data_IF_207384156875
#
_entry.id   IF_207384156875
#
_cell.length_a   1.000
_cell.length_b   1.000
_cell.length_c   1.000
_cell.angle_alpha   90.00
_cell.angle_beta   90.00
_cell.angle_gamma   90.00
#
_symmetry.space_group_name_H-M   'P 1'
#
loop_
_entity.id
_entity.type
_entity.pdbx_description
1 polymer ?
#
# COMPACT_ATOMS: atom_id res chain seq x y z
N UNK A 1 2.87 -11.88 0.36
CA UNK A 1 3.09 -10.30 1.52
C UNK A 1 4.65 -9.59 0.66
N UNK A 2 4.48 -8.45 0.65
CA UNK A 2 5.22 -7.92 -0.53
C UNK A 2 6.77 -7.91 0.27
N UNK A 3 6.56 -8.04 1.70
CA UNK A 3 7.86 -7.72 2.42
C UNK A 3 8.37 -9.38 2.48
N UNK A 4 8.54 -10.51 1.63
CA UNK A 4 8.84 -11.85 2.15
C UNK A 4 10.51 -11.71 1.55
N UNK A 5 11.08 -12.35 2.90
CA UNK A 5 12.50 -12.85 2.59
C UNK A 5 13.07 -12.56 1.43
N UNK A 6 12.40 -14.29 0.76
CA UNK A 6 13.00 -13.91 -0.82
C UNK A 6 13.31 -12.91 -2.00
N UNK A 7 11.94 -12.06 -1.85
CA UNK A 7 11.77 -10.37 -2.34
C UNK A 7 12.92 -9.24 -1.96
N UNK A 8 13.05 -9.82 -0.57
CA UNK A 8 14.46 -8.29 -0.19
C UNK A 8 16.06 -9.06 0.56
N UNK A 9 16.27 -10.50 -0.35
CA UNK A 9 17.33 -11.11 0.31
C UNK A 9 18.49 -10.50 -0.40
N UNK A 10 19.38 -10.02 1.22
CA UNK A 10 20.11 -9.14 0.87
C UNK A 10 20.30 -7.75 1.31
N UNK A 11 18.99 -6.99 0.88
CA UNK A 11 18.44 -5.75 0.97
C UNK A 11 18.48 -5.29 2.26
N UNK A 12 17.78 -6.00 3.17
CA UNK A 12 17.54 -5.66 4.66
C UNK A 12 18.00 -6.83 5.58
N UNK A 13 18.34 -6.33 6.57
CA UNK A 13 18.62 -7.64 7.70
C UNK A 13 17.37 -7.86 8.23
N UNK A 14 17.34 -9.20 8.76
CA UNK A 14 15.63 -10.35 9.61
C UNK A 14 15.17 -8.84 10.57
N UNK A 15 15.54 -7.96 11.48
CA UNK A 15 15.29 -7.46 12.12
C UNK A 15 15.06 -5.84 11.62
N UNK A 16 15.09 -5.55 10.69
CA UNK A 16 14.56 -4.48 9.16
C UNK A 16 13.69 -5.00 8.55
N UNK A 17 13.26 -5.83 8.20
CA UNK A 17 12.37 -6.85 7.54
C UNK A 17 11.42 -7.53 8.36
N UNK A 18 11.31 -7.74 9.47
CA UNK A 18 10.14 -8.05 10.41
C UNK A 18 9.66 -6.34 11.16
N UNK A 19 10.19 -5.17 11.15
CA UNK A 19 9.52 -4.21 11.04
C UNK A 19 8.97 -3.60 10.15
N UNK A 20 9.57 -3.42 8.66
CA UNK A 20 8.89 -3.01 7.59
C UNK A 20 7.45 -3.93 7.37
N UNK A 21 7.57 -5.02 7.64
CA UNK A 21 6.04 -6.34 7.47
C UNK A 21 5.20 -5.80 8.39
N UNK A 22 5.95 -5.60 9.88
CA UNK A 22 4.78 -4.80 10.77
C UNK A 22 4.25 -3.80 10.44
N UNK A 23 4.81 -3.08 10.08
CA UNK A 23 4.33 -1.36 9.27
C UNK A 23 3.64 -1.73 8.04
N UNK A 24 3.79 -2.54 7.58
CA UNK A 24 2.91 -2.92 6.32
C UNK A 24 1.56 -3.79 6.65
N UNK A 25 1.78 -4.11 7.99
CA UNK A 25 0.40 -5.04 8.51
C UNK A 25 -0.78 -3.18 9.18
N UNK A 26 0.08 -3.24 9.80
CA UNK A 26 -0.61 -1.81 10.39
C UNK A 26 -0.95 -0.64 9.12
N UNK A 27 -0.68 -0.67 8.02
CA UNK A 27 -0.92 0.44 6.96
C UNK A 27 -2.53 -0.71 6.53
N UNK A 28 -2.12 -1.69 6.11
CA UNK A 28 -3.07 -2.23 5.83
C UNK A 28 -4.69 -2.39 6.44
N UNK A 29 -4.30 -2.25 7.69
CA UNK A 29 -5.06 -2.37 8.65
C UNK A 29 -5.67 -1.08 8.64
N UNK A 30 -5.01 0.42 8.75
CA UNK A 30 -5.51 1.51 8.85
C UNK A 30 -6.23 2.14 7.39
N UNK A 31 -5.53 1.22 6.36
CA UNK A 31 -6.11 1.76 4.90
C UNK A 31 -7.35 0.95 4.37
N UNK A 32 -8.02 0.00 5.27
CA UNK A 32 -8.94 -1.60 5.44
C UNK A 32 -8.59 -2.08 3.99
N UNK A 33 -6.94 -2.48 3.75
CA UNK A 33 -6.35 -3.45 2.29
C UNK A 33 -5.90 -4.40 3.29
N UNK A 34 -6.32 -5.39 1.79
CA UNK A 34 -5.61 -6.70 2.17
C UNK A 34 -4.17 -6.92 2.25
N UNK A 35 -3.66 -7.48 3.04
CA UNK A 35 -2.33 -7.34 2.91
C UNK A 35 -1.54 -8.11 1.96
N UNK A 36 -2.57 -9.56 1.37
CA UNK A 36 -2.05 -10.40 0.31
C UNK A 36 -2.63 -9.88 -1.00
N UNK A 37 -4.12 -10.14 -1.36
CA UNK A 37 -4.63 -9.67 -2.22
C UNK A 37 -5.04 -8.42 -2.58
N UNK A 38 -4.56 -7.25 -2.04
CA UNK A 38 -5.19 -6.17 -2.88
C UNK A 38 -4.49 -5.24 -3.82
N UNK A 39 -4.81 -5.14 -4.93
CA UNK A 39 -3.67 -4.70 -5.60
C UNK A 39 -2.65 -3.27 -5.83
N UNK A 40 -3.57 -2.68 -4.74
CA UNK A 40 -2.22 -1.67 -4.23
C UNK A 40 -1.32 -2.03 -3.23
N UNK A 41 -1.19 -3.34 -3.23
CA UNK A 41 0.08 -4.01 -2.10
C UNK A 41 1.31 -4.06 -2.38
N UNK A 42 1.63 -3.34 -4.00
CA UNK A 42 3.24 -3.15 -3.98
C UNK A 42 3.54 -1.60 -3.89
N UNK A 43 2.23 -0.78 -4.16
CA UNK A 43 2.45 0.69 -4.12
C UNK A 43 2.36 0.53 -2.64
N UNK A 44 1.54 0.23 -1.63
CA UNK A 44 2.13 0.49 -0.51
C UNK A 44 3.14 0.20 0.05
N UNK A 45 3.52 -0.93 -0.18
CA UNK A 45 5.25 -1.22 0.06
C UNK A 45 6.42 -0.42 0.11
N UNK A 46 6.14 0.05 -1.38
CA UNK A 46 7.07 0.77 -2.22
C UNK A 46 7.17 1.97 -1.01
N UNK A 47 5.96 2.90 -0.84
CA UNK A 47 6.01 3.73 0.02
C UNK A 47 6.28 3.90 1.49
N UNK A 48 6.23 2.28 1.83
CA UNK A 48 6.75 2.07 3.25
C UNK A 48 8.32 2.01 3.38
N UNK A 49 8.91 1.54 2.24
CA UNK A 49 10.47 1.54 1.94
C UNK A 49 10.85 3.06 1.96
N UNK A 50 10.24 3.55 1.09
CA UNK A 50 10.62 5.07 0.95
C UNK A 50 10.80 6.04 2.51
N UNK A 51 9.38 6.24 3.37
CA UNK A 51 9.10 6.03 4.67
C UNK A 51 10.09 5.75 5.88
N UNK A 52 10.62 4.73 5.00
CA UNK A 52 11.79 4.38 6.40
C UNK A 52 13.22 4.35 6.13
N UNK A 53 13.67 4.82 4.30
CA UNK A 53 14.72 5.37 3.98
C UNK A 53 14.66 7.01 4.28
N UNK A 54 13.75 7.44 4.88
CA UNK A 54 13.66 9.01 5.69
C UNK A 54 14.24 8.72 6.44
N UNK A 55 14.45 7.60 7.24
CA UNK A 55 14.79 7.97 9.26
C UNK A 55 13.62 7.32 9.87
N UNK A 56 11.99 6.97 9.76
CA UNK A 56 11.20 6.59 10.29
C UNK A 56 11.12 5.31 10.57
N UNK A 57 11.56 4.22 11.44
CA UNK A 57 11.47 3.28 11.49
C UNK A 57 10.36 2.28 12.56
N UNK A 58 9.75 3.18 13.46
CA UNK A 58 8.64 2.86 14.32
C UNK A 58 7.70 2.40 13.11
N UNK A 59 6.97 1.26 13.56
CA UNK A 59 5.66 0.64 12.76
C UNK A 59 4.56 1.60 13.02
N UNK A 60 4.08 1.99 13.41
CA UNK A 60 3.27 2.47 14.08
C UNK A 60 3.03 4.11 13.03
N UNK A 61 4.28 4.94 13.30
CA UNK A 61 4.31 5.84 13.09
C UNK A 61 4.55 6.06 11.22
N UNK A 62 4.97 4.66 10.91
CA UNK A 62 4.59 4.46 9.37
C UNK A 62 3.25 4.49 8.64
N UNK A 63 2.70 3.80 9.84
CA UNK A 63 1.37 3.56 8.87
C UNK A 63 0.61 5.09 9.20
N UNK A 64 0.87 5.54 10.26
CA UNK A 64 0.28 7.39 10.64
C UNK A 64 0.31 7.84 9.01
N UNK A 65 1.88 8.48 9.07
CA UNK A 65 2.52 9.07 7.69
C UNK A 65 1.97 8.30 6.13
N UNK A 66 1.27 7.06 6.47
CA UNK A 66 0.61 6.46 4.90
C UNK A 66 -0.97 6.97 4.72
N UNK A 67 -1.28 6.72 6.40
CA UNK A 67 -2.91 7.14 6.12
C UNK A 67 -2.71 9.38 5.80
N UNK A 68 -2.14 9.85 6.09
CA UNK A 68 -1.73 11.28 5.84
C UNK A 68 -1.88 11.49 4.63
N UNK A 69 -0.61 10.39 3.90
CA UNK A 69 -0.22 10.66 2.59
C UNK A 69 -1.63 10.60 1.61
N UNK A 70 -2.18 9.11 2.14
CA UNK A 70 -3.55 8.75 1.39
C UNK A 70 -4.49 9.92 1.54
N UNK A 71 -4.58 10.92 2.38
CA UNK A 71 -5.59 11.89 2.69
C UNK A 71 -5.57 13.00 1.82
N UNK A 72 -4.20 13.11 1.58
CA UNK A 72 -3.84 14.63 0.96
C UNK A 72 -3.04 14.09 -1.02
N UNK A 73 -3.13 12.91 -0.97
CA UNK A 73 -3.42 12.24 -2.82
C UNK A 73 -4.34 13.14 -3.25
N UNK A 74 -3.63 13.98 -4.34
CA UNK A 74 -5.34 14.51 -5.40
C UNK A 74 -5.87 13.11 -6.07
N UNK A 75 -7.16 13.05 -5.81
CA UNK A 75 -7.73 11.43 -6.75
C UNK A 75 -7.12 11.32 -7.82
N UNK A 76 -6.66 10.66 -8.81
CA UNK A 76 -6.55 10.86 -10.13
C UNK A 76 -7.66 10.59 -10.95
N UNK A 77 -8.09 11.63 -11.54
CA UNK A 77 -9.16 11.88 -12.83
C UNK A 77 -9.21 10.51 -13.38
N UNK A 78 -7.70 10.04 -13.98
CA UNK A 78 -8.69 8.33 -14.62
C UNK A 78 -9.20 7.41 -14.08
N UNK A 79 -9.11 7.41 -12.54
CA UNK A 79 -9.75 6.14 -12.27
C UNK A 79 -11.10 6.33 -12.09
N UNK A 80 -11.80 7.45 -11.89
CA UNK A 80 -13.34 7.52 -12.51
C UNK A 80 -13.53 7.06 -13.59
N UNK A 81 -12.83 7.54 -14.33
CA UNK A 81 -13.55 6.92 -16.18
C UNK A 81 -13.48 5.35 -16.46
N UNK A 82 -12.46 4.56 -15.35
CA UNK A 82 -12.81 2.85 -15.45
C UNK A 82 -13.63 2.55 -14.99
N UNK A 83 -14.35 3.34 -13.83
CA UNK A 83 -15.86 2.33 -13.11
C UNK A 83 -17.28 2.96 -13.67
N UNK A 84 -17.12 3.70 -15.00
CA UNK A 84 -18.53 4.05 -15.25
C UNK A 84 -18.64 3.45 -16.34
N UNK A 85 -17.50 3.03 -17.09
CA UNK A 85 -18.33 2.00 -18.41
C UNK A 85 -18.65 0.58 -18.40
N UNK A 86 -18.89 -0.08 -17.47
CA UNK A 86 -19.74 -1.53 -17.02
C UNK A 86 -20.98 -0.99 -16.78
N UNK A 87 -21.78 -0.10 -17.08
CA UNK A 87 -23.50 0.32 -16.70
C UNK A 87 -23.97 0.37 -17.70
N UNK A 88 -24.13 0.47 -18.84
CA UNK A 88 -24.58 0.33 -19.95
C UNK A 88 -25.04 -1.15 -20.76
N UNK A 89 -25.52 -1.76 -19.98
CA UNK A 89 -26.36 -3.31 -20.56
C UNK A 89 -27.59 -3.20 -21.51
N UNK A 90 -27.65 -2.78 -22.53
CA UNK A 90 -28.10 -3.05 -24.07
C UNK A 90 -29.58 -3.23 -23.71
N UNK A 91 -30.65 -2.25 -23.66
CA UNK A 91 -32.12 -2.93 -24.31
C UNK A 91 -32.36 -2.28 -24.89
N UNK A 92 -32.30 -2.26 -26.78
CA UNK A 92 -33.79 -2.23 -27.78
C UNK A 92 -33.81 -3.57 -28.14
N UNK A 93 -35.16 -3.92 -27.96
CA UNK A 93 -36.33 -4.51 -28.56
C UNK A 93 -37.34 -3.89 -28.69
#
# INVERSE_FOLDING_TARGET
MPFSRDYHYGRFKTAELENLQAAYRKTCEALGHCPITSPQKDHIAHQIIQIYECGVSNPDKIAELMVQIESVKPKPLVEELFTKTSATKTRIA
#
